data_IF_876429309084
#
_entry.id   IF_876429309084
#
_cell.length_a   1.000
_cell.length_b   1.000
_cell.length_c   1.000
_cell.angle_alpha   90.00
_cell.angle_beta   90.00
_cell.angle_gamma   90.00
#
_symmetry.space_group_name_H-M   'P 1'
#
loop_
_entity.id
_entity.type
_entity.pdbx_description
1 polymer ?
#
# COMPACT_ATOMS: atom_id res chain seq x y z
N UNK A 1 -4.68 -5.90 -29.73
CA UNK A 1 -3.44 -4.62 -29.22
C UNK A 1 -2.82 -4.23 -31.21
N UNK A 2 -2.79 -2.72 -30.78
CA UNK A 2 -2.12 -2.44 -31.85
C UNK A 2 -0.60 -2.38 -32.22
N UNK A 3 -0.15 -2.36 -33.13
CA UNK A 3 1.08 -2.98 -33.65
C UNK A 3 2.02 -1.78 -34.59
N UNK A 4 3.24 -1.41 -34.25
CA UNK A 4 4.15 -1.62 -35.62
C UNK A 4 4.95 -0.11 -35.58
N UNK A 5 4.04 0.78 -35.39
CA UNK A 5 4.20 2.06 -34.56
C UNK A 5 3.70 2.83 -33.31
N UNK A 6 4.24 3.76 -32.35
CA UNK A 6 3.78 4.46 -31.06
C UNK A 6 3.58 5.63 -31.99
N UNK A 7 2.22 6.01 -31.57
CA UNK A 7 1.61 7.21 -31.86
C UNK A 7 0.29 7.76 -30.97
N UNK A 8 -0.09 8.50 -30.75
CA UNK A 8 -1.26 9.13 -30.07
C UNK A 8 -2.62 8.38 -30.57
N UNK A 9 -3.03 7.35 -31.01
CA UNK A 9 -3.99 6.61 -31.54
C UNK A 9 -3.27 5.26 -30.81
N UNK A 10 -2.52 4.79 -30.73
CA UNK A 10 -1.53 3.85 -30.01
C UNK A 10 -1.74 3.82 -28.52
N UNK A 11 -0.67 5.01 -28.06
CA UNK A 11 -1.25 5.58 -27.04
C UNK A 11 -2.37 5.53 -26.02
N UNK A 12 -3.65 5.93 -26.77
CA UNK A 12 -4.94 6.17 -26.39
C UNK A 12 -5.43 4.26 -25.94
N UNK A 13 -4.83 3.82 -27.13
CA UNK A 13 -5.91 2.53 -26.90
C UNK A 13 -5.48 1.85 -26.04
N UNK A 14 -3.82 2.01 -25.64
CA UNK A 14 -3.46 1.26 -24.24
C UNK A 14 -3.78 1.76 -23.62
N UNK A 15 -4.18 3.14 -23.15
CA UNK A 15 -4.77 3.87 -22.03
C UNK A 15 -6.18 3.35 -21.59
N UNK A 16 -6.70 3.13 -22.52
CA UNK A 16 -8.35 3.13 -22.61
C UNK A 16 -8.24 1.62 -22.60
N UNK A 17 -7.35 0.82 -22.89
CA UNK A 17 -7.77 -0.49 -23.38
C UNK A 17 -7.33 -1.40 -22.24
N UNK A 18 -5.84 -1.13 -22.15
CA UNK A 18 -4.63 -2.32 -21.33
C UNK A 18 -4.64 -1.44 -19.55
N UNK A 19 -4.37 -0.47 -19.50
CA UNK A 19 -4.27 0.02 -18.45
C UNK A 19 -5.83 0.41 -17.53
N UNK A 20 -6.72 1.15 -18.44
CA UNK A 20 -8.08 1.36 -18.05
C UNK A 20 -9.08 -0.28 -17.55
N UNK A 21 -8.35 -1.41 -18.18
CA UNK A 21 -9.49 -2.57 -17.74
C UNK A 21 -8.41 -3.68 -17.37
N UNK A 22 -7.27 -3.56 -17.18
CA UNK A 22 -6.12 -4.20 -16.34
C UNK A 22 -5.11 -3.89 -15.18
N UNK A 23 -4.84 -2.22 -15.59
CA UNK A 23 -4.09 -2.06 -14.84
C UNK A 23 -2.56 -1.32 -15.09
N UNK A 24 -1.77 -1.32 -14.76
CA UNK A 24 -0.32 -1.23 -15.08
C UNK A 24 0.92 -2.49 -14.37
N UNK A 25 -0.07 -3.01 -13.81
CA UNK A 25 0.44 -4.39 -13.18
C UNK A 25 -0.37 -5.35 -12.87
N UNK A 26 0.54 -6.24 -12.70
CA UNK A 26 -0.01 -7.78 -12.13
C UNK A 26 0.83 -8.26 -11.07
N UNK A 27 -0.44 -9.38 -9.96
CA UNK A 27 0.12 -9.16 -8.93
C UNK A 27 0.73 -10.86 -9.15
N UNK A 28 2.23 -10.98 -8.95
CA UNK A 28 2.81 -12.92 -9.07
C UNK A 28 2.80 -13.23 -7.96
N UNK A 29 2.79 -13.29 -6.64
CA UNK A 29 2.61 -13.59 -5.48
C UNK A 29 1.75 -12.71 -4.07
N UNK A 30 1.10 -13.54 -3.64
CA UNK A 30 0.16 -12.87 -2.70
C UNK A 30 0.15 -14.15 -1.19
N UNK A 31 0.68 -12.88 -0.27
CA UNK A 31 0.35 -13.46 1.06
C UNK A 31 -1.32 -13.09 1.23
N UNK A 32 -2.11 -14.33 1.73
CA UNK A 32 -3.18 -13.89 2.58
C UNK A 32 -3.28 -14.39 4.05
N UNK A 33 -4.05 -13.30 4.60
CA UNK A 33 -4.00 -12.78 6.28
C UNK A 33 -4.55 -12.06 6.87
N UNK A 34 -4.25 -11.50 8.22
CA UNK A 34 -5.39 -10.22 8.51
C UNK A 34 -4.18 -9.40 8.98
N UNK A 35 -4.97 -8.01 8.98
CA UNK A 35 -3.89 -7.18 9.33
C UNK A 35 -4.61 -6.20 10.91
N UNK A 36 -4.20 -6.48 11.99
CA UNK A 36 -4.65 -5.61 12.90
C UNK A 36 -3.49 -4.58 13.14
N UNK A 37 -4.07 -3.10 13.08
CA UNK A 37 -3.26 -2.47 12.79
C UNK A 37 -3.65 -1.21 13.80
N UNK A 38 -2.56 -0.14 15.05
CA UNK A 38 -2.73 1.12 15.61
C UNK A 38 -2.18 2.08 15.19
N UNK A 39 -2.17 2.91 14.77
CA UNK A 39 -2.12 4.30 14.20
C UNK A 39 -1.75 5.68 14.87
N UNK A 40 -0.55 5.80 15.69
CA UNK A 40 -0.68 7.48 16.52
C UNK A 40 0.13 8.56 15.77
N UNK A 41 -0.62 9.43 16.14
CA UNK A 41 0.35 10.50 15.52
C UNK A 41 0.67 11.76 17.09
N UNK A 42 1.84 12.01 16.94
CA UNK A 42 2.48 12.64 18.16
C UNK A 42 3.58 14.33 16.98
N UNK A 43 3.11 15.10 17.96
CA UNK A 43 3.98 16.00 17.21
C UNK A 43 5.65 15.56 17.36
N UNK A 44 6.16 16.66 16.98
CA UNK A 44 7.73 15.92 16.49
C UNK A 44 8.60 16.65 17.76
N UNK A 45 8.23 17.89 18.68
CA UNK A 45 8.29 18.79 19.70
C UNK A 45 7.97 17.52 20.90
N UNK A 46 6.90 16.79 20.96
CA UNK A 46 6.22 16.13 21.98
C UNK A 46 7.17 14.70 22.35
N UNK A 47 7.39 14.23 20.72
CA UNK A 47 8.22 13.10 20.59
C UNK A 47 9.71 13.56 21.44
N UNK A 48 10.08 14.79 21.33
CA UNK A 48 11.42 14.61 21.48
C UNK A 48 11.31 14.70 23.20
N UNK A 49 10.74 15.58 23.41
CA UNK A 49 10.42 15.95 24.64
C UNK A 49 10.16 14.15 25.91
N UNK A 50 9.65 13.50 24.86
CA UNK A 50 9.15 12.45 25.55
C UNK A 50 10.43 11.13 25.87
N UNK A 51 11.13 11.31 24.77
CA UNK A 51 12.78 10.47 24.73
C UNK A 51 13.54 11.44 24.83
N UNK A 52 13.81 12.51 25.49
CA UNK A 52 14.80 13.07 27.03
C UNK A 52 14.08 13.05 28.31
N UNK A 53 12.39 12.74 28.21
CA UNK A 53 12.51 11.98 30.10
C UNK A 53 12.73 10.25 29.66
N UNK A 54 13.34 9.83 28.66
CA UNK A 54 13.59 8.56 28.99
C UNK A 54 12.59 7.43 28.76
N UNK A 55 11.42 8.19 27.56
CA UNK A 55 10.36 7.37 27.49
C UNK A 55 10.94 6.54 26.12
N UNK A 56 10.56 5.29 25.89
CA UNK A 56 10.68 4.73 24.72
C UNK A 56 9.46 4.50 23.81
N UNK A 57 8.84 5.28 23.23
CA UNK A 57 7.74 5.57 22.82
C UNK A 57 7.62 4.26 21.68
N UNK A 58 8.19 3.37 21.24
CA UNK A 58 8.04 1.84 20.48
C UNK A 58 6.93 0.97 21.86
N UNK A 59 7.62 1.47 23.07
CA UNK A 59 7.32 0.18 23.63
C UNK A 59 5.84 1.22 24.37
N UNK A 60 5.63 1.93 24.32
CA UNK A 60 4.44 2.61 24.71
C UNK A 60 3.05 2.59 23.80
N UNK A 61 3.76 2.35 22.70
CA UNK A 61 2.69 1.96 21.28
C UNK A 61 2.33 0.75 21.22
N UNK A 62 3.22 -0.07 21.52
CA UNK A 62 3.19 -1.91 21.42
C UNK A 62 2.41 -1.95 22.59
N UNK A 63 2.79 -0.95 24.14
CA UNK A 63 1.59 -1.61 25.01
C UNK A 63 0.00 -0.74 24.73
N UNK A 64 0.31 0.40 24.24
CA UNK A 64 -1.62 1.06 23.65
C UNK A 64 -1.83 -0.27 22.48
N UNK A 65 -1.39 -0.35 22.16
CA UNK A 65 -1.84 -1.57 21.04
C UNK A 65 -2.97 -2.48 21.73
N UNK A 66 -1.70 -3.64 22.69
CA UNK A 66 -2.24 -4.53 23.21
C UNK A 66 -3.45 -4.64 23.84
N UNK A 67 -3.53 -2.97 24.85
CA UNK A 67 -4.66 -2.66 25.30
C UNK A 67 -5.56 -2.57 24.20
N UNK A 68 -5.52 -1.35 23.74
CA UNK A 68 -6.86 -1.16 22.60
C UNK A 68 -7.19 -2.34 22.01
N UNK A 69 -6.19 -4.22 21.86
CA UNK A 69 -6.83 -4.85 21.40
C UNK A 69 -7.12 -5.87 22.11
N UNK A 70 -7.57 -5.58 23.13
CA UNK A 70 -7.83 -6.45 24.66
C UNK A 70 -6.82 -8.04 24.82
N UNK A 71 -5.83 -7.52 24.99
CA UNK A 71 -4.62 -8.35 25.66
C UNK A 71 -4.11 -7.73 26.65
N UNK A 72 -3.37 -8.68 27.51
CA UNK A 72 -2.25 -8.33 29.02
C UNK A 72 -1.45 -7.93 28.36
N UNK A 73 -0.72 -7.19 28.48
CA UNK A 73 0.97 -6.46 28.38
C UNK A 73 1.66 -7.82 29.52
N UNK A 74 2.46 -8.27 29.56
CA UNK A 74 3.49 -9.44 30.06
C UNK A 74 4.68 -8.44 31.10
N UNK A 75 4.70 -7.46 31.12
CA UNK A 75 5.32 -6.61 31.66
C UNK A 75 4.13 -6.14 32.66
N UNK A 76 4.68 -5.94 34.19
CA UNK A 76 4.10 -4.64 34.90
C UNK A 76 4.30 -2.91 34.59
N UNK A 77 3.55 -2.92 33.82
CA UNK A 77 3.14 -1.49 32.63
C UNK A 77 3.60 -0.35 33.59
N UNK A 78 4.33 0.70 33.78
CA UNK A 78 4.56 1.95 34.74
C UNK A 78 2.74 2.78 33.94
N UNK A 79 1.67 2.26 34.81
CA UNK A 79 0.64 3.13 34.36
C UNK A 79 1.08 4.92 34.26
N UNK A 80 1.38 5.32 35.02
CA UNK A 80 2.19 6.79 34.79
C UNK A 80 3.00 7.01 33.64
N UNK A 81 3.76 6.43 33.39
CA UNK A 81 4.78 6.48 31.75
C UNK A 81 3.56 6.28 30.81
N UNK A 82 2.96 5.44 31.00
CA UNK A 82 1.66 5.13 29.87
C UNK A 82 1.09 6.29 29.59
N UNK A 83 0.45 6.96 30.73
CA UNK A 83 -0.19 7.77 30.43
C UNK A 83 0.08 9.05 30.25
N UNK A 84 1.70 9.30 30.67
CA UNK A 84 2.62 10.52 30.12
C UNK A 84 2.23 10.10 28.63
N UNK A 85 2.94 8.83 27.76
CA UNK A 85 3.02 9.22 26.54
C UNK A 85 1.65 9.30 25.79
N UNK A 86 0.36 9.09 26.36
CA UNK A 86 -0.93 9.17 25.78
C UNK A 86 -1.60 10.80 26.15
N UNK A 87 -0.94 11.34 26.95
CA UNK A 87 -1.20 12.47 27.02
C UNK A 87 -0.32 13.32 25.46
N UNK A 88 0.77 12.63 24.89
CA UNK A 88 1.15 13.88 24.09
C UNK A 88 0.43 13.16 22.66
N UNK A 89 -0.02 12.09 22.65
CA UNK A 89 -0.80 11.86 21.50
C UNK A 89 -1.80 12.11 21.09
N UNK A 90 -1.86 13.10 20.20
CA UNK A 90 -2.77 13.77 19.29
C UNK A 90 -3.95 12.88 18.65
N UNK A 91 -3.96 11.89 18.26
CA UNK A 91 -4.45 11.15 17.24
C UNK A 91 -4.38 9.73 17.63
N UNK A 92 -5.22 8.86 17.52
CA UNK A 92 -4.74 7.03 17.12
C UNK A 92 -6.24 6.36 16.56
N UNK A 93 -5.82 5.68 15.59
CA UNK A 93 -6.95 5.59 14.95
C UNK A 93 -6.17 3.82 14.95
N UNK A 94 -7.42 2.79 14.81
CA UNK A 94 -7.23 1.27 14.95
C UNK A 94 -7.88 0.84 13.58
N UNK A 95 -7.74 -0.26 12.85
CA UNK A 95 -7.53 -0.70 11.46
C UNK A 95 -7.48 -2.36 12.05
N UNK A 96 -8.75 -3.03 11.57
CA UNK A 96 -8.59 -4.19 11.61
C UNK A 96 -9.00 -4.71 10.31
N UNK A 97 -8.53 -5.33 9.37
CA UNK A 97 -8.80 -6.05 7.65
C UNK A 97 -8.68 -7.51 7.43
N UNK A 98 -9.34 -8.01 7.34
CA UNK A 98 -10.13 -9.61 7.52
C UNK A 98 -10.46 -10.29 8.31
N UNK A 99 -11.00 -11.29 8.58
CA UNK A 99 -11.46 -12.09 9.73
C UNK A 99 -13.48 -11.37 9.50
N UNK A 100 -13.50 -11.51 10.70
CA UNK A 100 -14.40 -10.81 11.40
C UNK A 100 -14.37 -9.58 12.30
N UNK A 101 -14.38 -8.20 11.54
CA UNK A 101 -13.95 -7.03 11.95
C UNK A 101 -14.49 -6.40 13.17
N UNK A 102 -16.03 -7.10 13.68
CA UNK A 102 -16.23 -6.95 15.26
C UNK A 102 -16.70 -7.41 16.49
N UNK A 103 -15.17 -8.31 16.19
CA UNK A 103 -14.33 -8.80 17.14
C UNK A 103 -13.26 -7.61 17.51
N UNK A 104 -13.94 -7.45 18.72
CA UNK A 104 -12.98 -6.46 19.52
C UNK A 104 -10.95 -7.03 20.20
N UNK A 105 -11.43 -8.37 20.56
CA UNK A 105 -10.35 -9.00 21.18
C UNK A 105 -9.79 -9.80 19.86
N UNK A 106 -8.30 -9.40 19.64
CA UNK A 106 -7.30 -10.15 18.54
C UNK A 106 -7.06 -11.33 18.66
N UNK A 107 -7.08 -12.21 19.76
CA UNK A 107 -7.06 -13.59 19.92
C UNK A 107 -8.65 -13.82 19.00
N UNK A 108 -9.88 -13.85 19.38
CA UNK A 108 -10.88 -14.24 19.05
C UNK A 108 -11.27 -13.92 17.40
N UNK A 109 -10.23 -12.41 17.21
CA UNK A 109 -10.77 -11.71 15.90
C UNK A 109 -9.65 -13.13 14.80
N UNK A 110 -8.05 -13.18 15.35
CA UNK A 110 -7.60 -13.92 14.85
C UNK A 110 -7.60 -15.28 14.27
N UNK A 111 -8.77 -15.95 14.72
CA UNK A 111 -8.98 -17.15 14.39
C UNK A 111 -10.21 -17.30 13.35
N UNK A 112 -10.30 -15.77 12.97
CA UNK A 112 -11.11 -15.79 12.08
C UNK A 112 -10.84 -15.46 10.47
N UNK A 113 -9.75 -15.03 10.76
CA UNK A 113 -8.63 -14.75 9.58
C UNK A 113 -8.61 -15.77 8.77
N UNK A 114 -8.61 -16.91 9.30
CA UNK A 114 -8.64 -17.84 7.92
C UNK A 114 -9.69 -18.52 6.91
N UNK A 115 -10.77 -17.94 7.46
CA UNK A 115 -12.10 -18.06 7.32
C UNK A 115 -12.63 -16.80 6.32
N UNK A 116 -11.85 -15.77 6.51
CA UNK A 116 -11.88 -14.34 5.46
C UNK A 116 -10.29 -13.82 5.56
N UNK A 117 -9.87 -14.33 4.95
CA UNK A 117 -8.59 -13.69 4.89
C UNK A 117 -8.48 -12.36 3.86
N UNK A 118 -7.62 -11.46 3.73
CA UNK A 118 -6.96 -10.47 2.90
C UNK A 118 -5.88 -10.35 2.59
N UNK A 119 -5.58 -10.25 1.65
CA UNK A 119 -4.06 -9.47 0.87
C UNK A 119 -3.61 -8.81 1.97
N UNK A 120 -2.40 -9.01 2.53
CA UNK A 120 -1.52 -8.31 3.71
C UNK A 120 -0.36 -8.44 2.95
N UNK A 121 0.45 -9.05 2.08
CA UNK A 121 1.45 -8.84 1.37
C UNK A 121 1.20 -9.25 -0.48
N UNK A 122 1.72 -8.39 -1.19
CA UNK A 122 1.92 -8.90 -2.58
C UNK A 122 3.19 -8.35 -3.35
N UNK A 123 3.73 -8.82 -4.42
CA UNK A 123 4.73 -8.73 -5.27
C UNK A 123 3.48 -8.74 -6.62
N UNK A 124 4.04 -7.02 -7.29
CA UNK A 124 3.69 -7.02 -8.41
C UNK A 124 5.25 -7.08 -9.42
N UNK A 125 4.31 -7.34 -11.16
CA UNK A 125 5.50 -6.76 -12.14
C UNK A 125 4.56 -6.16 -12.95
N UNK A 126 5.23 -5.35 -14.23
CA UNK A 126 4.67 -4.54 -14.67
C UNK A 126 3.73 -5.54 -15.82
N UNK A 127 2.59 -4.55 -16.43
CA UNK A 127 2.01 -5.45 -17.31
C UNK A 127 2.47 -5.76 -18.68
N UNK A 128 3.35 -5.03 -19.35
CA UNK A 128 4.06 -5.37 -19.93
C UNK A 128 4.46 -6.93 -20.12
N UNK A 129 5.30 -7.46 -18.86
CA UNK A 129 6.47 -8.48 -18.48
C UNK A 129 5.34 -9.64 -18.98
N UNK A 130 3.76 -9.26 -18.88
CA UNK A 130 3.03 -10.52 -19.65
C UNK A 130 3.30 -10.83 -21.06
N UNK A 131 3.48 -9.68 -21.80
CA UNK A 131 3.62 -9.92 -23.18
C UNK A 131 4.79 -10.54 -23.95
N UNK A 132 4.87 -12.23 -23.52
CA UNK A 132 5.92 -12.77 -24.03
C UNK A 132 5.94 -13.87 -25.16
N UNK A 133 6.44 -14.30 -25.77
CA UNK A 133 6.25 -15.50 -26.19
C UNK A 133 6.73 -17.02 -25.88
N UNK A 134 7.79 -16.77 -24.76
CA UNK A 134 8.28 -17.10 -23.62
C UNK A 134 6.99 -17.76 -23.15
N UNK A 135 6.85 -18.78 -22.19
CA UNK A 135 6.00 -20.05 -21.71
C UNK A 135 4.62 -19.88 -22.01
N UNK A 136 4.72 -20.03 -23.55
CA UNK A 136 3.32 -20.14 -24.10
C UNK A 136 2.44 -19.68 -23.86
N UNK A 137 2.08 -18.42 -23.19
CA UNK A 137 1.21 -17.19 -23.12
C UNK A 137 0.71 -16.84 -24.62
N UNK A 138 1.84 -16.11 -25.41
CA UNK A 138 1.59 -15.47 -26.55
C UNK A 138 2.35 -16.32 -27.91
N UNK A 139 2.08 -17.88 -28.36
CA UNK A 139 2.84 -18.84 -28.62
C UNK A 139 2.65 -17.95 -30.47
N UNK A 140 1.39 -17.40 -31.01
CA UNK A 140 1.14 -17.52 -32.33
C UNK A 140 1.41 -15.79 -32.57
N UNK A 141 1.71 -14.92 -31.40
CA UNK A 141 1.79 -13.56 -32.16
C UNK A 141 2.97 -12.64 -32.52
N UNK A 142 3.52 -12.83 -33.62
CA UNK A 142 4.95 -12.37 -34.03
C UNK A 142 5.36 -11.11 -33.47
N UNK A 143 4.43 -10.30 -33.26
CA UNK A 143 4.61 -9.02 -32.54
C UNK A 143 4.53 -8.64 -31.22
N UNK A 144 4.24 -10.04 -30.45
CA UNK A 144 3.83 -9.68 -29.46
C UNK A 144 5.47 -8.84 -28.73
N UNK A 145 6.25 -9.28 -28.71
CA UNK A 145 7.66 -8.48 -28.04
C UNK A 145 7.56 -6.94 -28.21
N UNK A 146 7.28 -6.41 -29.90
CA UNK A 146 6.93 -5.17 -30.17
C UNK A 146 5.70 -4.26 -29.14
N UNK A 147 4.43 -5.24 -29.28
CA UNK A 147 3.40 -4.82 -28.69
C UNK A 147 4.01 -4.74 -26.89
N UNK A 148 4.67 -5.44 -26.23
CA UNK A 148 5.24 -5.16 -25.29
C UNK A 148 6.05 -3.77 -24.89
N UNK A 149 7.11 -3.47 -25.99
CA UNK A 149 7.43 -2.62 -25.76
C UNK A 149 6.93 -1.26 -25.88
N UNK A 150 5.63 -0.97 -26.88
CA UNK A 150 5.04 0.14 -26.97
C UNK A 150 3.76 0.18 -25.94
N UNK A 151 3.49 -0.92 -25.05
CA UNK A 151 3.37 -0.71 -23.32
C UNK A 151 3.75 0.14 -22.38
N UNK A 152 5.32 -0.47 -22.52
CA UNK A 152 6.17 -0.12 -21.61
C UNK A 152 6.20 1.57 -21.76
N UNK A 153 6.40 2.07 -23.67
CA UNK A 153 6.51 2.96 -23.38
C UNK A 153 5.32 4.60 -23.11
N UNK A 154 4.45 3.00 -23.06
CA UNK A 154 3.13 4.11 -22.62
C UNK A 154 3.10 4.02 -21.45
N UNK A 155 3.42 3.67 -20.33
CA UNK A 155 3.57 3.45 -18.95
C UNK A 155 4.67 4.73 -18.64
N UNK A 156 5.90 4.41 -19.42
CA UNK A 156 6.82 5.43 -18.96
C UNK A 156 6.37 7.14 -19.74
N UNK A 157 5.90 7.44 -20.65
CA UNK A 157 4.90 8.54 -20.78
C UNK A 157 4.63 9.18 -19.61
N UNK A 158 2.93 8.33 -19.02
CA UNK A 158 2.34 8.33 -18.30
C UNK A 158 2.98 8.87 -17.04
N UNK A 159 4.33 8.02 -16.80
CA UNK A 159 4.90 8.46 -15.24
C UNK A 159 6.00 9.08 -15.49
N UNK A 160 6.24 9.82 -16.26
CA UNK A 160 7.47 10.80 -16.45
C UNK A 160 6.49 11.98 -16.75
N UNK A 161 4.90 11.99 -17.20
CA UNK A 161 3.92 13.47 -17.02
C UNK A 161 3.94 13.84 -15.20
N UNK A 162 4.41 15.11 -15.13
CA UNK A 162 4.41 15.53 -13.95
C UNK A 162 3.28 15.27 -13.46
N UNK A 163 2.76 14.66 -12.10
CA UNK A 163 1.17 14.87 -11.36
C UNK A 163 1.05 15.86 -10.49
N UNK A 164 2.22 16.43 -10.20
CA UNK A 164 2.63 17.82 -9.94
C UNK A 164 3.35 19.22 -10.60
N UNK A 165 2.09 20.12 -11.00
CA UNK A 165 2.90 21.26 -11.60
C UNK A 165 3.41 21.90 -10.41
N UNK A 166 4.63 21.26 -9.52
CA UNK A 166 5.43 21.92 -9.14
C UNK A 166 6.10 23.56 -9.56
N UNK A 167 5.38 24.65 -8.94
CA UNK A 167 5.42 25.89 -9.53
C UNK A 167 4.89 26.90 -10.73
N UNK A 168 4.29 26.36 -11.44
CA UNK A 168 3.32 26.45 -12.61
C UNK A 168 2.05 26.53 -12.63
N UNK A 169 1.17 27.59 -11.88
CA UNK A 169 0.11 28.02 -12.11
C UNK A 169 0.30 29.22 -12.43
N UNK A 170 1.32 29.75 -13.17
CA UNK A 170 1.76 31.35 -13.53
C UNK A 170 2.21 31.43 -15.06
N UNK A 171 1.93 30.85 -15.73
CA UNK A 171 2.08 31.01 -17.49
C UNK A 171 1.09 30.83 -18.30
N UNK A 172 0.14 31.83 -18.55
CA UNK A 172 -1.17 31.41 -18.96
C UNK A 172 -0.75 30.22 -20.39
N UNK A 173 -1.93 29.91 -20.46
CA UNK A 173 -2.53 29.19 -21.68
C UNK A 173 -3.42 30.43 -22.13
N UNK A 174 -3.38 31.38 -23.02
CA UNK A 174 -3.93 32.36 -23.98
C UNK A 174 -4.79 30.94 -25.25
#
# INVERSE_FOLDING_TARGET
LPCCEYNALTEKYINDYIFGYFGYAYVTTLVLGGIAQQSMVIQSSNATALEAQGIKKSHEADLQFLLTFGMKPSVNSDNQTHAMFMNHVSKSYTTMMGGDPSISKIDDWAKTVQANPVIIKFNIRYIFDILTQAEGRFPNDPNIIMKSKLIEQALNNYIDTPIYCYGNAGSGHG
#
